data_IF_322063193038
#
_entry.id   IF_322063193038
#
_cell.length_a   1.000
_cell.length_b   1.000
_cell.length_c   1.000
_cell.angle_alpha   90.00
_cell.angle_beta   90.00
_cell.angle_gamma   90.00
#
_symmetry.space_group_name_H-M   'P 1'
#
loop_
_entity.id
_entity.type
_entity.pdbx_description
1 polymer ?
#
# COMPACT_ATOMS: atom_id res chain seq x y z
N UNK A 1 -7.78 -4.55 -2.70
CA UNK A 1 -7.02 -5.97 -1.56
C UNK A 1 -8.37 -6.95 -0.83
N UNK A 2 -8.24 -8.51 -0.64
CA UNK A 2 -8.32 -9.15 -0.46
C UNK A 2 -7.75 -9.96 0.94
N UNK A 3 -8.85 -9.69 2.05
CA UNK A 3 -8.62 -10.46 3.61
C UNK A 3 -9.06 -11.66 3.60
N UNK A 4 -7.84 -12.49 4.38
CA UNK A 4 -8.67 -13.84 4.60
C UNK A 4 -9.07 -13.71 5.93
N UNK A 5 -9.93 -14.17 6.58
CA UNK A 5 -10.24 -14.27 8.02
C UNK A 5 -10.82 -15.57 8.38
N UNK A 6 -10.31 -16.23 9.42
CA UNK A 6 -11.04 -17.72 10.01
C UNK A 6 -10.93 -17.04 11.80
N UNK A 7 -12.01 -17.38 12.22
CA UNK A 7 -11.46 -17.77 13.87
C UNK A 7 -11.44 -19.15 14.23
N UNK A 8 -10.49 -19.38 15.00
CA UNK A 8 -10.44 -21.05 15.67
C UNK A 8 -10.78 -21.34 16.79
N UNK A 9 -11.41 -22.34 17.36
CA UNK A 9 -11.80 -23.24 18.12
C UNK A 9 -11.95 -24.60 18.46
N UNK A 10 -12.43 -25.60 18.98
CA UNK A 10 -12.30 -26.88 19.25
C UNK A 10 -13.75 -27.45 19.52
N UNK A 11 -14.23 -28.02 18.37
CA UNK A 11 -15.44 -28.72 17.55
C UNK A 11 -15.91 -29.13 19.11
N UNK A 12 -15.12 -30.41 19.75
CA UNK A 12 -15.69 -31.11 21.12
C UNK A 12 -16.53 -30.26 22.17
N UNK A 13 -16.13 -28.85 21.79
CA UNK A 13 -16.54 -27.70 23.01
C UNK A 13 -18.30 -27.71 22.36
N UNK A 14 -18.57 -27.89 21.07
CA UNK A 14 -20.21 -27.08 20.74
C UNK A 14 -21.39 -27.78 21.30
N UNK A 15 -21.09 -29.65 21.44
CA UNK A 15 -21.83 -29.82 22.66
C UNK A 15 -21.96 -30.35 23.92
N UNK A 16 -21.02 -29.62 24.22
CA UNK A 16 -20.91 -29.45 25.37
C UNK A 16 -21.09 -27.85 26.27
N UNK A 17 -21.15 -27.08 25.48
CA UNK A 17 -21.45 -26.03 26.10
C UNK A 17 -22.01 -25.12 25.37
N UNK A 18 -23.37 -25.21 25.58
CA UNK A 18 -24.62 -24.06 24.95
C UNK A 18 -24.51 -22.95 24.71
N UNK A 19 -24.26 -22.61 23.40
CA UNK A 19 -24.56 -21.18 22.82
C UNK A 19 -23.12 -20.54 23.06
N UNK A 20 -22.03 -21.26 22.97
CA UNK A 20 -20.72 -20.77 22.85
C UNK A 20 -20.42 -20.50 21.63
N UNK A 21 -20.90 -21.54 21.02
CA UNK A 21 -20.45 -21.70 19.39
C UNK A 21 -21.03 -19.92 19.05
N UNK A 22 -22.24 -19.88 18.94
CA UNK A 22 -22.95 -18.92 18.31
C UNK A 22 -22.12 -17.44 19.02
N UNK A 23 -21.64 -17.35 20.11
CA UNK A 23 -21.00 -16.30 20.51
C UNK A 23 -19.77 -15.93 20.26
N UNK A 24 -18.94 -17.00 19.86
CA UNK A 24 -17.67 -17.29 19.09
C UNK A 24 -17.85 -16.19 18.20
N UNK A 25 -18.56 -17.36 16.80
CA UNK A 25 -19.43 -16.48 15.84
C UNK A 25 -19.86 -14.74 15.76
N UNK A 26 -20.50 -14.57 16.95
CA UNK A 26 -20.47 -13.40 17.03
C UNK A 26 -19.18 -12.24 17.18
N UNK A 27 -18.23 -12.43 17.95
CA UNK A 27 -17.13 -11.83 17.98
C UNK A 27 -16.31 -11.97 16.49
N UNK A 28 -16.33 -12.70 15.97
CA UNK A 28 -16.15 -12.94 14.51
C UNK A 28 -16.63 -11.88 13.22
N UNK A 29 -17.74 -12.06 13.84
CA UNK A 29 -18.73 -10.87 12.56
C UNK A 29 -18.42 -9.70 12.84
N UNK A 30 -18.17 -9.54 14.19
CA UNK A 30 -17.76 -8.04 14.70
C UNK A 30 -16.37 -7.59 14.34
N UNK A 31 -15.31 -8.29 14.47
CA UNK A 31 -14.05 -8.25 13.71
C UNK A 31 -14.28 -7.81 11.98
N UNK A 32 -15.03 -8.93 11.60
CA UNK A 32 -15.53 -8.86 10.11
C UNK A 32 -15.83 -7.88 10.07
N UNK A 33 -16.77 -6.76 10.70
CA UNK A 33 -17.58 -5.84 9.96
C UNK A 33 -16.81 -4.45 10.26
N UNK A 34 -15.83 -4.94 10.80
CA UNK A 34 -15.12 -3.52 11.58
C UNK A 34 -13.46 -3.88 10.02
N UNK A 35 -13.29 -4.81 10.33
CA UNK A 35 -12.17 -4.71 8.42
C UNK A 35 -12.64 -4.17 7.06
N UNK A 36 -14.33 -4.61 7.04
CA UNK A 36 -14.64 -4.40 5.56
C UNK A 36 -15.29 -3.01 6.19
N UNK A 37 -15.36 -1.95 6.97
CA UNK A 37 -15.52 -0.83 7.14
C UNK A 37 -14.49 0.09 6.42
N UNK A 38 -13.21 -0.34 7.53
CA UNK A 38 -12.17 -0.09 6.94
C UNK A 38 -11.78 0.22 5.39
N UNK A 39 -11.86 1.08 4.95
CA UNK A 39 -11.55 1.44 3.61
C UNK A 39 -12.09 0.90 2.35
N UNK A 40 -13.25 -0.07 2.56
CA UNK A 40 -14.20 -0.65 2.00
C UNK A 40 -13.85 -1.93 1.46
N UNK A 41 -12.49 -2.97 2.85
CA UNK A 41 -11.84 -4.21 1.93
C UNK A 41 -12.84 -5.05 1.87
N UNK A 42 -12.58 -6.09 1.21
CA UNK A 42 -13.40 -7.08 0.86
C UNK A 42 -12.58 -8.66 1.75
N UNK A 43 -13.58 -8.92 2.61
CA UNK A 43 -12.90 -9.82 3.88
C UNK A 43 -13.53 -11.16 2.81
N UNK A 44 -12.42 -12.43 2.60
CA UNK A 44 -13.30 -13.96 2.55
C UNK A 44 -13.07 -14.10 3.81
N UNK A 45 -14.49 -14.72 4.20
CA UNK A 45 -14.67 -15.02 5.57
C UNK A 45 -14.70 -17.07 5.45
N UNK A 46 -13.67 -17.35 6.05
CA UNK A 46 -14.07 -18.99 6.13
C UNK A 46 -14.65 -19.38 7.27
N UNK A 47 -15.26 -18.37 8.45
CA UNK A 47 -15.78 -19.02 9.64
C UNK A 47 -14.98 -19.69 10.40
N UNK A 48 -15.64 -20.69 11.73
CA UNK A 48 -14.55 -21.31 12.40
C UNK A 48 -14.36 -22.38 11.94
N UNK A 49 -13.02 -22.68 11.98
CA UNK A 49 -11.98 -23.48 11.91
C UNK A 49 -12.04 -23.89 13.37
N UNK A 50 -12.23 -25.40 13.54
CA UNK A 50 -12.40 -26.11 14.41
C UNK A 50 -11.78 -27.68 14.47
N UNK A 51 -11.30 -27.92 12.80
CA UNK A 51 -10.89 -28.93 12.86
C UNK A 51 -9.96 -29.03 11.42
N UNK A 52 -9.28 -29.88 11.35
CA UNK A 52 -8.26 -29.98 10.03
C UNK A 52 -8.70 -30.23 8.87
N UNK A 53 -9.85 -30.67 8.69
CA UNK A 53 -10.74 -30.75 7.08
C UNK A 53 -11.26 -28.94 6.73
N UNK A 54 -11.61 -28.72 7.92
CA UNK A 54 -12.28 -27.40 7.78
C UNK A 54 -11.03 -26.39 7.74
N UNK A 55 -10.24 -26.41 7.76
CA UNK A 55 -8.62 -25.69 7.75
C UNK A 55 -8.41 -25.50 6.83
N UNK A 56 -7.90 -27.12 5.92
CA UNK A 56 -7.94 -27.36 4.64
C UNK A 56 -8.89 -26.34 3.19
N UNK A 57 -10.13 -26.48 4.03
CA UNK A 57 -11.24 -25.77 3.12
C UNK A 57 -10.70 -24.40 2.67
N UNK A 58 -10.66 -23.87 4.24
CA UNK A 58 -10.31 -22.66 4.38
C UNK A 58 -9.22 -21.96 3.13
N UNK A 59 -8.11 -22.37 3.28
CA UNK A 59 -6.62 -22.79 2.91
C UNK A 59 -6.72 -22.59 1.23
N UNK A 60 -7.82 -23.61 1.09
CA UNK A 60 -8.40 -23.68 -0.26
C UNK A 60 -9.65 -22.57 -0.79
N UNK A 61 -10.18 -22.00 -0.21
CA UNK A 61 -10.98 -20.51 -0.39
C UNK A 61 -9.71 -19.56 -0.10
N UNK A 62 -9.01 -19.30 0.28
CA UNK A 62 -7.91 -18.03 0.51
C UNK A 62 -7.70 -18.05 -0.66
N UNK A 63 -6.54 -19.20 -1.16
CA UNK A 63 -5.97 -19.39 -2.78
C UNK A 63 -6.82 -19.32 -3.85
N UNK A 64 -7.78 -20.04 -3.62
CA UNK A 64 -8.82 -19.40 -4.99
C UNK A 64 -9.52 -17.72 -5.10
N UNK A 65 -9.47 -17.32 -3.84
CA UNK A 65 -10.11 -16.05 -3.74
C UNK A 65 -8.58 -14.51 -3.42
N UNK A 66 -7.20 -15.23 -3.78
CA UNK A 66 -6.38 -14.51 -4.00
C UNK A 66 -5.97 -13.77 -2.47
N UNK A 67 -6.42 -14.36 -1.32
CA UNK A 67 -6.23 -13.08 -0.45
C UNK A 67 -4.64 -13.08 -0.11
N UNK A 68 -4.58 -11.87 0.12
CA UNK A 68 -3.16 -11.22 0.11
C UNK A 68 -2.85 -11.08 1.87
N UNK A 69 -3.47 -11.20 3.04
CA UNK A 69 -3.57 -11.16 4.30
C UNK A 69 -4.43 -12.51 4.99
N UNK A 70 -3.76 -12.92 5.75
CA UNK A 70 -4.56 -14.14 6.49
C UNK A 70 -4.78 -13.48 8.09
N UNK A 71 -5.52 -13.23 8.38
CA UNK A 71 -6.14 -12.97 9.97
C UNK A 71 -6.76 -14.06 10.64
N UNK A 72 -6.43 -14.55 11.77
CA UNK A 72 -6.67 -15.73 12.48
C UNK A 72 -7.00 -15.07 13.67
N UNK A 73 -8.07 -14.85 14.03
CA UNK A 73 -8.87 -14.73 15.35
C UNK A 73 -8.87 -15.97 16.30
N UNK A 74 -8.19 -15.92 17.33
CA UNK A 74 -8.18 -17.17 18.61
C UNK A 74 -9.57 -16.86 18.92
N UNK A 75 -10.50 -17.35 18.80
CA UNK A 75 -12.06 -17.44 19.65
C UNK A 75 -11.84 -17.64 20.64
N UNK A 76 -11.45 -19.19 20.88
CA UNK A 76 -11.32 -19.71 22.33
C UNK A 76 -10.08 -20.17 22.35
N UNK A 77 -9.64 -21.83 23.30
CA UNK A 77 -8.76 -22.70 23.04
C UNK A 77 -8.90 -23.79 21.53
N UNK A 78 -7.91 -24.09 20.85
CA UNK A 78 -8.38 -24.23 19.55
C UNK A 78 -6.75 -25.01 19.55
N UNK A 79 -6.82 -26.49 18.74
CA UNK A 79 -5.28 -26.97 18.63
C UNK A 79 -4.55 -26.61 17.76
N UNK A 80 -3.27 -26.49 17.53
CA UNK A 80 -2.45 -25.73 16.22
C UNK A 80 -2.42 -26.90 14.88
N UNK A 81 -2.92 -28.13 14.72
CA UNK A 81 -3.35 -28.28 14.02
C UNK A 81 -4.19 -28.13 12.56
N UNK A 82 -5.01 -26.69 12.93
CA UNK A 82 -5.91 -26.48 12.41
C UNK A 82 -4.78 -25.20 11.45
N UNK A 83 -3.79 -25.01 12.12
CA UNK A 83 -2.51 -23.97 11.30
C UNK A 83 -1.80 -24.81 10.01
N UNK A 84 -1.64 -26.06 10.06
CA UNK A 84 -0.68 -26.49 9.28
C UNK A 84 -1.20 -25.90 7.83
N UNK A 85 -2.13 -25.99 7.46
CA UNK A 85 -2.90 -25.42 6.03
C UNK A 85 -2.51 -24.31 5.81
N UNK A 86 -1.98 -23.63 6.10
CA UNK A 86 -1.60 -22.19 5.88
C UNK A 86 0.58 -22.24 6.34
N UNK A 87 0.92 -22.69 6.59
CA UNK A 87 1.96 -23.04 6.88
C UNK A 87 2.60 -23.16 5.48
N UNK A 88 3.96 -22.06 5.29
CA UNK A 88 4.55 -22.21 4.06
C UNK A 88 3.82 -21.47 2.90
N UNK A 89 2.41 -20.78 2.79
CA UNK A 89 1.84 -20.08 1.30
C UNK A 89 2.42 -18.78 1.22
N UNK A 90 3.48 -18.57 1.77
CA UNK A 90 4.04 -17.11 1.46
C UNK A 90 3.29 -15.74 1.62
N UNK A 91 1.59 -15.65 2.58
CA UNK A 91 0.70 -14.77 2.59
C UNK A 91 1.39 -14.62 4.25
N UNK A 92 1.25 -13.08 4.71
CA UNK A 92 1.48 -12.37 5.82
C UNK A 92 0.28 -12.96 6.66
N UNK A 93 0.47 -13.74 7.81
CA UNK A 93 -0.74 -13.69 9.00
C UNK A 93 -0.26 -13.40 9.92
N UNK A 94 -1.35 -12.60 10.63
CA UNK A 94 -1.62 -11.78 11.90
C UNK A 94 -2.68 -12.44 12.60
N UNK A 95 -1.80 -13.33 13.81
CA UNK A 95 -3.28 -13.55 14.86
C UNK A 95 -3.88 -12.63 16.07
N UNK A 96 -4.94 -12.90 16.04
CA UNK A 96 -5.88 -12.08 16.56
C UNK A 96 -5.92 -12.43 18.07
N UNK A 97 -5.31 -11.82 19.16
CA UNK A 97 -5.55 -12.26 20.79
C UNK A 97 -6.52 -11.30 21.25
N UNK A 98 -7.68 -11.13 21.09
CA UNK A 98 -8.63 -10.60 20.98
C UNK A 98 -9.48 -10.83 22.21
N UNK A 99 -9.79 -10.15 23.58
CA UNK A 99 -10.32 -10.70 24.58
C UNK A 99 -11.81 -10.05 24.65
N UNK A 100 -13.16 -10.33 24.46
CA UNK A 100 -14.41 -9.89 24.54
C UNK A 100 -14.66 -8.37 24.90
N UNK A 101 -14.21 -8.33 26.03
CA UNK A 101 -13.73 -7.12 27.09
C UNK A 101 -13.02 -7.00 27.86
N UNK A 102 -12.81 -5.31 28.33
CA UNK A 102 -11.10 -5.18 29.10
C UNK A 102 -10.73 -5.77 29.97
N UNK A 103 -11.67 -6.68 30.77
CA UNK A 103 -11.54 -7.14 32.12
C UNK A 103 -12.56 -7.89 31.95
N UNK A 104 -12.28 -8.91 32.76
CA UNK A 104 -12.96 -10.64 33.42
C UNK A 104 -14.28 -10.01 34.24
N UNK A 105 -15.36 -9.87 34.52
CA UNK A 105 -15.95 -10.35 35.39
C UNK A 105 -15.73 -11.42 36.53
N UNK A 106 -14.95 -11.51 37.00
CA UNK A 106 -14.88 -12.50 38.11
C UNK A 106 -15.88 -12.69 39.11
N UNK A 107 -16.35 -11.80 39.78
CA UNK A 107 -17.97 -11.59 40.25
C UNK A 107 -18.68 -12.78 40.28
N UNK A 108 -19.21 -12.25 38.84
CA UNK A 108 -19.97 -12.95 38.11
C UNK A 108 -19.83 -14.26 37.60
N UNK A 109 -18.35 -14.70 37.35
CA UNK A 109 -17.86 -16.08 36.98
C UNK A 109 -17.97 -16.94 38.08
N UNK A 110 -17.64 -16.39 39.70
CA UNK A 110 -17.31 -17.19 41.08
C UNK A 110 -19.15 -17.58 41.60
N UNK A 111 -20.17 -16.74 41.06
CA UNK A 111 -21.33 -16.97 41.24
C UNK A 111 -21.94 -17.14 40.78
N UNK A 112 -21.47 -18.02 39.57
CA UNK A 112 -22.40 -19.38 39.15
C UNK A 112 -22.36 -20.64 40.01
N UNK A 113 -23.68 -21.14 39.60
CA UNK A 113 -23.75 -22.34 40.25
C UNK A 113 -23.70 -23.30 39.81
N UNK A 114 -24.01 -23.59 38.21
CA UNK A 114 -24.31 -24.63 37.63
C UNK A 114 -22.02 -24.27 36.59
N UNK A 115 -21.81 -25.42 36.76
CA UNK A 115 -20.35 -25.63 36.42
C UNK A 115 -20.25 -25.65 35.04
N UNK A 116 -21.11 -26.02 34.19
CA UNK A 116 -20.76 -26.10 32.88
C UNK A 116 -21.08 -25.09 32.43
N UNK A 117 -22.03 -23.95 32.56
CA UNK A 117 -22.24 -22.89 32.03
C UNK A 117 -20.85 -21.93 32.65
N UNK A 118 -21.06 -22.16 34.07
CA UNK A 118 -19.33 -21.49 34.13
C UNK A 118 -18.18 -21.90 33.77
N UNK A 119 -17.83 -22.70 33.10
CA UNK A 119 -16.60 -23.52 31.94
C UNK A 119 -17.00 -22.46 30.75
N UNK A 120 -18.32 -22.79 30.24
CA UNK A 120 -18.54 -21.93 29.03
C UNK A 120 -18.21 -20.69 29.01
N UNK A 121 -18.85 -19.55 30.27
CA UNK A 121 -18.58 -18.65 30.50
C UNK A 121 -16.78 -18.20 29.88
N UNK A 122 -16.37 -18.92 31.19
CA UNK A 122 -14.57 -19.00 31.06
C UNK A 122 -14.13 -19.43 29.64
N UNK A 123 -14.62 -20.20 28.99
CA UNK A 123 -14.16 -21.03 27.35
C UNK A 123 -14.39 -19.16 26.72
N UNK A 124 -15.49 -18.20 27.12
CA UNK A 124 -15.79 -17.70 26.14
C UNK A 124 -14.36 -16.21 25.94
N UNK A 125 -13.77 -16.13 26.85
CA UNK A 125 -12.78 -15.32 27.21
C UNK A 125 -11.60 -15.84 27.24
N UNK A 126 -11.15 -17.28 26.73
CA UNK A 126 -9.63 -18.01 26.72
C UNK A 126 -9.08 -17.48 25.54
N UNK A 127 -9.41 -16.33 24.94
CA UNK A 127 -8.32 -16.29 23.65
C UNK A 127 -7.05 -16.72 23.39
N UNK A 128 -6.63 -16.21 24.80
CA UNK A 128 -4.89 -16.24 24.79
C UNK A 128 -4.07 -17.81 25.31
N UNK A 129 -5.48 -18.50 25.15
CA UNK A 129 -4.70 -19.68 25.67
C UNK A 129 -3.62 -20.59 24.72
N UNK A 130 -4.33 -20.58 23.38
CA UNK A 130 -3.71 -21.38 22.27
C UNK A 130 -2.43 -20.48 21.29
N UNK A 131 -2.48 -19.21 21.91
CA UNK A 131 -1.49 -18.31 21.36
C UNK A 131 -0.10 -18.81 21.25
N UNK A 132 0.76 -19.13 22.63
CA UNK A 132 1.69 -19.23 22.55
C UNK A 132 2.15 -21.17 21.44
N UNK A 133 1.13 -21.59 22.15
CA UNK A 133 1.37 -22.90 20.77
C UNK A 133 1.03 -22.45 19.35
N UNK A 134 0.53 -21.83 19.03
CA UNK A 134 0.19 -21.21 17.34
C UNK A 134 1.34 -20.49 17.44
N UNK A 135 1.96 -19.92 17.90
CA UNK A 135 3.64 -18.85 18.08
C UNK A 135 4.14 -20.19 17.56
N UNK A 136 4.63 -21.20 18.56
CA UNK A 136 5.58 -22.16 18.81
C UNK A 136 5.39 -23.00 17.36
N UNK A 137 4.79 -22.77 16.41
CA UNK A 137 4.18 -23.63 15.58
C UNK A 137 4.87 -22.94 13.80
N UNK A 138 4.33 -21.51 14.01
CA UNK A 138 4.72 -20.65 13.31
C UNK A 138 6.64 -20.65 13.20
N UNK A 139 6.74 -20.35 14.54
CA UNK A 139 8.14 -20.09 14.33
C UNK A 139 9.12 -21.19 13.94
N UNK A 140 8.45 -22.78 14.25
CA UNK A 140 9.46 -23.92 13.90
C UNK A 140 9.24 -24.28 12.22
N UNK A 141 8.22 -23.65 11.68
CA UNK A 141 7.98 -23.84 10.56
C UNK A 141 8.73 -22.63 9.72
N UNK A 142 8.93 -21.62 10.58
CA UNK A 142 9.81 -20.58 9.71
C UNK A 142 8.79 -20.03 8.78
N UNK A 143 7.35 -20.19 9.59
CA UNK A 143 6.42 -18.56 9.02
C UNK A 143 6.73 -17.20 9.45
N UNK A 144 6.52 -16.65 8.95
CA UNK A 144 6.55 -15.23 9.53
C UNK A 144 5.14 -14.87 9.52
N UNK A 145 4.69 -14.07 10.99
CA UNK A 145 3.45 -14.02 11.65
C UNK A 145 3.67 -12.76 12.46
N UNK A 146 2.49 -12.19 12.90
CA UNK A 146 2.39 -11.10 13.83
C UNK A 146 1.46 -11.57 14.59
N UNK A 147 1.27 -10.77 15.70
CA UNK A 147 0.40 -10.96 17.01
C UNK A 147 -0.41 -9.70 17.53
N UNK A 148 -1.63 -9.22 17.39
CA UNK A 148 -2.06 -7.88 18.02
C UNK A 148 -3.09 -9.08 19.04
N UNK A 149 -2.79 -7.80 20.37
CA UNK A 149 -3.18 -8.41 21.20
C UNK A 149 -4.51 -7.53 22.07
N UNK A 150 -5.15 -7.44 22.76
CA UNK A 150 -6.12 -6.38 23.30
C UNK A 150 -7.51 -6.88 23.28
N UNK A 151 -8.58 -5.98 23.52
CA UNK A 151 -10.17 -6.39 23.45
C UNK A 151 -11.09 -6.05 22.06
N UNK A 152 -12.07 -6.38 21.89
CA UNK A 152 -13.26 -6.61 20.73
C UNK A 152 -12.92 -4.97 20.51
N UNK A 153 -12.87 -4.44 21.55
CA UNK A 153 -13.27 -2.75 21.33
C UNK A 153 -12.30 -1.72 21.84
N UNK A 154 -11.10 -2.34 21.68
CA UNK A 154 -9.30 -1.90 21.83
C UNK A 154 -9.29 -0.99 20.67
N UNK A 155 -9.56 0.18 21.41
CA UNK A 155 -9.04 1.84 19.82
C UNK A 155 -7.45 1.59 19.12
N UNK A 156 -6.44 0.84 20.22
CA UNK A 156 -5.42 0.63 19.97
C UNK A 156 -4.71 -0.70 19.55
N UNK A 157 -5.46 -1.77 19.51
CA UNK A 157 -5.88 -2.67 18.82
C UNK A 157 -6.51 -2.69 17.53
N UNK A 158 -7.23 -2.21 17.07
CA UNK A 158 -7.95 -1.74 15.88
C UNK A 158 -6.80 -0.79 14.72
N UNK A 159 -6.33 0.25 15.79
CA UNK A 159 -5.14 0.68 15.06
C UNK A 159 -4.30 0.06 14.59
N UNK A 160 -3.89 -0.65 15.31
CA UNK A 160 -3.03 -1.98 14.80
C UNK A 160 -2.95 -2.73 13.89
N UNK A 161 -3.93 -3.37 13.75
CA UNK A 161 -5.02 -4.39 12.59
C UNK A 161 -4.71 -3.33 11.58
N UNK A 162 -5.69 -1.87 11.50
CA UNK A 162 -5.83 -1.45 10.62
C UNK A 162 -4.70 -0.84 10.09
N UNK A 163 -3.12 -0.87 10.87
CA UNK A 163 -1.64 -0.51 10.03
C UNK A 163 -1.51 -1.86 9.25
N UNK A 164 -1.74 -2.98 9.74
CA UNK A 164 -1.89 -4.52 8.91
C UNK A 164 -2.10 -4.46 8.40
N UNK A 165 -3.48 -3.98 7.68
CA UNK A 165 -4.06 -3.89 6.56
C UNK A 165 -3.67 -3.01 5.70
N UNK A 166 -2.95 -1.90 5.94
CA UNK A 166 -2.51 -0.98 5.36
C UNK A 166 -1.20 -1.37 4.50
N UNK A 167 0.00 -2.26 5.71
CA UNK A 167 1.05 -2.34 5.26
C UNK A 167 1.12 -3.56 4.20
N UNK A 168 0.32 -4.59 4.47
CA UNK A 168 -0.28 -5.51 3.49
C UNK A 168 -0.93 -5.19 2.28
N UNK A 169 -1.76 -4.13 1.89
CA UNK A 169 -1.99 -3.27 0.80
C UNK A 169 -0.94 -2.53 0.02
N UNK A 170 0.28 -2.13 0.92
CA UNK A 170 1.27 -1.37 0.33
C UNK A 170 2.22 -2.94 -0.15
N UNK A 171 2.86 -4.07 0.48
CA UNK A 171 3.14 -4.29 -0.17
C UNK A 171 2.95 -5.25 -1.43
N UNK A 172 1.31 -5.66 -1.50
CA UNK A 172 0.58 -6.07 -2.46
C UNK A 172 0.93 -5.03 -4.02
N UNK A 173 0.61 -4.05 -3.75
CA UNK A 173 0.66 -2.66 -4.86
C UNK A 173 1.81 -2.23 -5.25
N UNK A 174 3.39 -2.96 -4.43
CA UNK A 174 4.88 -2.41 -5.04
C UNK A 174 4.77 -3.80 -5.71
N UNK A 175 4.09 -5.31 -5.10
CA UNK A 175 4.32 -6.51 -6.48
C UNK A 175 4.10 -5.76 -7.74
N UNK A 176 2.71 -5.07 -7.54
CA UNK A 176 1.75 -4.92 -8.80
C UNK A 176 2.61 -4.13 -9.96
N UNK A 177 3.37 -3.21 -8.83
CA UNK A 177 3.35 -1.98 -9.77
C UNK A 177 5.04 -1.87 -10.43
N UNK A 178 4.21 -1.52 -11.89
CA UNK A 178 5.28 -1.34 -12.92
C UNK A 178 6.27 0.03 -12.70
N UNK A 179 7.52 -0.18 -12.73
CA UNK A 179 8.44 1.16 -12.81
C UNK A 179 8.92 1.36 -13.65
N UNK A 180 8.58 2.35 -14.18
CA UNK A 180 9.43 3.14 -15.77
C UNK A 180 10.72 3.75 -14.86
N UNK A 181 11.46 3.61 -16.05
CA UNK A 181 13.20 4.13 -15.92
C UNK A 181 13.24 4.38 -17.08
N UNK A 182 12.97 5.66 -17.49
CA UNK A 182 13.17 6.00 -18.52
C UNK A 182 14.66 7.19 -18.60
N UNK A 183 15.12 6.63 -19.41
CA UNK A 183 16.95 7.48 -19.60
C UNK A 183 17.67 6.88 -19.19
N UNK A 184 18.41 7.59 -18.32
CA UNK A 184 19.50 7.09 -17.52
C UNK A 184 19.76 8.25 -16.12
N UNK A 185 20.54 7.64 -15.64
CA UNK A 185 21.60 8.01 -14.09
C UNK A 185 21.51 9.32 -14.40
N UNK A 186 21.69 10.46 -13.33
CA UNK A 186 22.09 11.42 -13.42
C UNK A 186 23.59 11.81 -13.00
N UNK A 187 24.43 11.80 -14.08
CA UNK A 187 25.87 11.49 -14.09
C UNK A 187 26.78 12.27 -12.93
N UNK A 188 27.51 11.05 -11.98
CA UNK A 188 28.21 11.62 -11.15
C UNK A 188 27.98 11.96 -9.92
N UNK A 189 25.85 11.78 -9.94
CA UNK A 189 25.94 11.45 -8.34
C UNK A 189 25.63 10.03 -8.39
N UNK A 190 26.10 9.67 -7.48
CA UNK A 190 26.66 8.11 -6.97
C UNK A 190 26.03 7.51 -5.88
N UNK A 191 24.98 8.35 -5.56
CA UNK A 191 24.43 8.24 -4.32
C UNK A 191 23.03 7.27 -4.78
N UNK A 192 22.39 8.24 -6.09
CA UNK A 192 21.08 7.86 -6.90
C UNK A 192 21.54 6.42 -7.53
N UNK A 193 22.13 5.75 -8.04
CA UNK A 193 22.61 4.33 -8.06
C UNK A 193 22.05 3.31 -7.48
N UNK A 194 21.21 2.52 -8.29
CA UNK A 194 20.65 1.74 -7.40
C UNK A 194 20.98 0.34 -8.45
N UNK A 195 20.81 -0.94 -7.09
CA UNK A 195 21.28 -2.56 -7.71
C UNK A 195 19.35 -2.24 -7.66
N UNK A 196 18.80 -2.66 -9.28
CA UNK A 196 17.75 -2.43 -9.65
C UNK A 196 17.41 -4.14 -9.33
N UNK A 197 17.86 -5.22 -9.55
CA UNK A 197 17.76 -6.73 -9.10
C UNK A 197 17.28 -6.44 -7.50
N UNK A 198 17.82 -6.12 -6.57
CA UNK A 198 17.88 -5.74 -5.40
C UNK A 198 16.53 -5.33 -4.80
N UNK A 199 16.42 -4.01 -5.62
CA UNK A 199 15.12 -3.12 -5.31
C UNK A 199 13.66 -4.20 -6.28
N UNK A 200 13.77 -4.68 -6.79
CA UNK A 200 12.91 -5.49 -7.66
C UNK A 200 12.45 -6.94 -6.38
N UNK A 201 14.09 -6.93 -5.50
CA UNK A 201 13.57 -8.77 -5.37
C UNK A 201 12.96 -7.77 -4.00
N UNK A 202 12.89 -7.07 -2.99
CA UNK A 202 12.76 -6.27 -1.99
C UNK A 202 11.58 -6.21 -2.09
N UNK A 203 11.17 -5.36 -3.20
CA UNK A 203 9.78 -4.89 -2.85
C UNK A 203 8.65 -5.97 -3.78
N UNK A 204 9.20 -6.28 -4.79
CA UNK A 204 8.09 -7.28 -6.03
C UNK A 204 8.19 -6.69 -7.13
N UNK A 205 8.80 -5.21 -7.47
CA UNK A 205 8.04 -4.26 -8.41
C UNK A 205 9.01 -4.83 -9.61
N UNK A 206 8.11 -4.47 -10.97
CA UNK A 206 8.79 -4.73 -12.37
C UNK A 206 9.95 -3.55 -12.12
N UNK A 207 10.53 -3.35 -12.85
CA UNK A 207 11.29 -2.70 -13.51
C UNK A 207 11.18 -2.59 -15.04
N UNK A 208 11.11 -1.64 -15.91
CA UNK A 208 10.87 -1.43 -17.31
C UNK A 208 11.48 -0.65 -17.47
N UNK A 209 12.26 -0.78 -18.58
CA UNK A 209 13.62 -0.27 -18.93
C UNK A 209 12.83 0.58 -20.21
N UNK A 210 12.71 2.17 -20.64
CA UNK A 210 12.34 2.70 -21.43
C UNK A 210 12.93 3.07 -22.21
N UNK A 211 12.96 3.49 -23.58
CA UNK A 211 13.83 4.42 -24.31
C UNK A 211 13.02 5.93 -24.75
N UNK A 212 13.84 7.01 -24.89
CA UNK A 212 13.55 8.29 -25.13
C UNK A 212 13.03 8.37 -26.91
N UNK A 213 13.68 7.49 -27.30
CA UNK A 213 13.28 7.75 -28.60
C UNK A 213 11.56 7.06 -28.95
N UNK A 214 10.93 5.80 -27.75
CA UNK A 214 9.71 5.55 -27.86
C UNK A 214 9.10 7.05 -27.37
N UNK A 215 9.32 7.68 -26.56
CA UNK A 215 8.56 8.80 -25.50
C UNK A 215 8.39 9.77 -27.06
N UNK A 216 9.55 10.00 -27.65
CA UNK A 216 9.54 11.17 -28.79
C UNK A 216 8.94 10.63 -29.78
N UNK A 217 8.93 9.44 -30.44
CA UNK A 217 7.56 9.16 -31.60
C UNK A 217 6.14 9.16 -30.67
N UNK A 218 5.57 8.82 -29.65
CA UNK A 218 4.68 9.02 -29.11
C UNK A 218 4.36 10.94 -28.78
N UNK A 219 5.30 11.34 -28.74
CA UNK A 219 5.07 13.02 -28.76
C UNK A 219 4.94 13.06 -30.34
N UNK A 220 5.84 13.04 -30.94
CA UNK A 220 4.86 12.81 -32.71
C UNK A 220 3.64 12.31 -33.25
N UNK A 221 3.06 11.67 -32.57
CA UNK A 221 1.74 11.24 -32.77
C UNK A 221 0.91 11.71 -32.14
N UNK A 222 1.31 12.84 -31.18
CA UNK A 222 0.20 13.80 -30.42
C UNK A 222 -0.43 14.67 -31.22
N UNK A 223 -1.94 15.03 -31.92
CA UNK A 223 -2.56 15.82 -32.35
C UNK A 223 -3.18 17.49 -32.16
N UNK A 224 -2.85 17.57 -32.78
CA UNK A 224 -3.54 19.16 -32.71
C UNK A 224 -4.77 19.18 -31.35
N UNK A 225 -5.53 18.30 -31.42
CA UNK A 225 -6.87 18.51 -30.51
C UNK A 225 -6.32 18.07 -29.46
N UNK A 226 -5.59 16.50 -28.96
CA UNK A 226 -5.29 16.32 -27.74
C UNK A 226 -4.42 17.47 -27.56
N UNK A 227 -3.26 17.83 -28.04
CA UNK A 227 -2.80 19.60 -27.28
C UNK A 227 -3.47 20.02 -26.50
N UNK A 228 -4.24 20.81 -27.43
CA UNK A 228 -5.28 21.83 -26.72
C UNK A 228 -6.36 21.10 -25.78
N UNK A 229 -6.53 19.87 -25.94
CA UNK A 229 -7.47 19.34 -24.56
C UNK A 229 -6.48 19.42 -23.67
N UNK A 230 -5.27 19.05 -23.49
CA UNK A 230 -4.10 19.01 -22.66
C UNK A 230 -3.81 20.45 -22.17
N UNK A 231 -3.73 21.37 -22.63
CA UNK A 231 -3.79 22.60 -22.23
C UNK A 231 -4.85 23.37 -21.45
N UNK A 232 -5.87 22.75 -22.00
CA UNK A 232 -7.30 23.17 -21.16
C UNK A 232 -7.31 22.48 -19.63
N UNK A 233 -6.60 21.01 -19.78
CA UNK A 233 -6.84 20.17 -18.27
C UNK A 233 -5.49 21.01 -17.34
N UNK A 234 -4.89 21.80 -17.88
CA UNK A 234 -3.44 22.51 -17.10
C UNK A 234 -4.38 23.53 -16.45
N UNK A 235 -5.39 24.06 -17.03
CA UNK A 235 -6.01 25.85 -16.88
C UNK A 235 -6.93 24.86 -15.61
N UNK A 236 -7.26 23.50 -15.58
CA UNK A 236 -8.06 23.28 -14.55
C UNK A 236 -7.11 22.90 -13.29
N UNK A 237 -6.20 22.52 -13.31
CA UNK A 237 -4.93 21.90 -12.22
C UNK A 237 -4.31 22.47 -12.05
N UNK A 238 -3.70 24.13 -12.23
CA UNK A 238 -2.84 24.90 -12.32
C UNK A 238 -3.44 25.97 -12.32
N UNK A 239 -3.05 27.39 -11.59
CA UNK A 239 -3.10 28.77 -11.57
C UNK A 239 -1.92 28.85 -12.75
N UNK A 240 -1.79 29.09 -14.07
CA UNK A 240 -1.31 29.73 -14.93
C UNK A 240 -0.72 30.76 -14.96
N UNK A 241 0.48 31.38 -14.62
CA UNK A 241 1.08 32.13 -14.66
C UNK A 241 1.51 33.04 -15.88
N UNK A 242 1.11 34.46 -15.79
CA UNK A 242 1.23 35.28 -17.38
C UNK A 242 2.30 34.99 -18.23
N UNK A 243 3.38 35.00 -17.32
CA UNK A 243 4.73 34.14 -18.23
C UNK A 243 4.58 33.47 -19.07
N UNK A 244 3.95 32.40 -18.84
CA UNK A 244 3.97 31.23 -20.11
C UNK A 244 2.89 31.80 -21.21
N UNK A 245 3.83 31.16 -22.35
CA UNK A 245 3.32 31.59 -23.41
C UNK A 245 2.46 30.50 -24.11
N UNK A 246 1.64 30.53 -25.34
CA UNK A 246 0.51 29.57 -25.25
C UNK A 246 1.39 28.03 -26.38
N UNK A 247 2.67 29.19 -26.46
CA UNK A 247 3.72 28.08 -27.75
C UNK A 247 4.14 26.88 -26.38
N UNK A 248 4.49 27.46 -25.31
CA UNK A 248 5.36 26.70 -24.41
C UNK A 248 3.59 25.67 -23.39
N UNK A 249 3.22 26.22 -23.36
CA UNK A 249 1.83 25.44 -23.03
C UNK A 249 1.36 23.73 -24.22
N UNK A 250 1.80 24.98 -25.23
CA UNK A 250 1.36 23.26 -26.54
C UNK A 250 2.49 22.33 -26.40
N UNK A 251 3.72 22.97 -26.41
CA UNK A 251 4.92 22.29 -26.12
C UNK A 251 5.01 20.92 -24.67
N UNK A 252 4.55 21.64 -23.61
CA UNK A 252 4.16 20.94 -22.61
C UNK A 252 3.16 19.90 -22.62
N UNK A 253 2.22 19.94 -23.27
CA UNK A 253 0.89 19.48 -23.08
C UNK A 253 1.02 17.98 -24.37
N UNK A 254 1.98 18.76 -25.67
CA UNK A 254 2.35 17.42 -25.84
C UNK A 254 3.18 16.36 -25.44
N UNK A 255 4.31 17.11 -24.88
CA UNK A 255 4.79 15.93 -23.60
C UNK A 255 4.07 15.05 -22.56
N UNK A 256 3.51 15.80 -22.13
CA UNK A 256 2.02 15.07 -21.03
C UNK A 256 1.30 14.37 -21.75
N UNK A 257 0.69 14.68 -22.54
CA UNK A 257 -0.31 13.68 -23.47
C UNK A 257 0.85 12.15 -23.85
N UNK A 258 2.21 12.51 -24.37
CA UNK A 258 3.12 11.51 -24.39
C UNK A 258 2.99 10.45 -23.56
N UNK A 259 3.55 11.16 -22.26
CA UNK A 259 3.86 10.69 -21.09
C UNK A 259 2.60 9.88 -20.10
N UNK A 260 1.51 10.27 -20.86
CA UNK A 260 -0.04 9.70 -20.65
C UNK A 260 0.20 8.04 -21.45
N UNK A 261 0.47 8.19 -22.96
CA UNK A 261 0.38 7.31 -23.60
C UNK A 261 1.63 6.41 -23.73
N UNK A 262 2.59 6.66 -22.79
CA UNK A 262 3.92 5.43 -22.29
C UNK A 262 3.16 4.83 -21.25
N UNK A 263 3.04 5.71 -20.12
CA UNK A 263 2.37 5.12 -18.91
C UNK A 263 0.92 3.91 -19.09
N UNK A 264 -0.13 3.88 -20.41
CA UNK A 264 -0.80 3.30 -20.79
C UNK A 264 0.20 2.31 -21.33
N UNK A 265 0.41 2.27 -22.36
CA UNK A 265 0.85 1.31 -22.95
C UNK A 265 1.87 0.01 -22.13
N UNK A 266 3.08 0.79 -21.14
CA UNK A 266 3.79 -0.11 -20.19
C UNK A 266 2.78 -0.44 -18.90
N UNK A 267 2.07 0.04 -19.22
CA UNK A 267 0.87 -0.13 -17.48
C UNK A 267 1.62 0.92 -16.42
N UNK A 268 2.09 1.55 -16.69
CA UNK A 268 3.19 1.96 -15.16
C UNK A 268 2.59 2.26 -14.52
N UNK A 269 3.01 2.12 -12.92
CA UNK A 269 2.27 2.57 -11.35
C UNK A 269 3.13 3.37 -10.91
N UNK A 270 4.45 3.41 -11.50
CA UNK A 270 5.72 4.76 -10.99
C UNK A 270 6.43 4.90 -12.25
N UNK A 271 7.06 5.62 -12.06
CA UNK A 271 8.43 6.65 -13.40
C UNK A 271 9.35 6.87 -12.39
N UNK A 272 10.73 6.44 -12.64
CA UNK A 272 11.90 7.43 -12.27
C UNK A 272 12.54 7.95 -14.33
N UNK A 273 12.90 8.97 -14.06
CA UNK A 273 13.30 9.42 -15.42
C UNK A 273 14.36 10.84 -14.97
N UNK A 274 15.34 10.63 -16.06
CA UNK A 274 16.32 11.74 -16.35
C UNK A 274 17.18 11.79 -17.62
N UNK A 275 17.20 12.52 -18.09
CA UNK A 275 17.83 12.37 -19.79
C UNK A 275 18.45 14.11 -19.73
N UNK A 276 19.51 14.05 -19.97
CA UNK A 276 20.62 14.98 -19.99
C UNK A 276 20.94 15.51 -21.49
N UNK A 277 21.24 14.75 -22.34
CA UNK A 277 21.64 14.72 -23.85
C UNK A 277 22.74 15.71 -24.46
N UNK A 278 23.46 15.83 -25.52
CA UNK A 278 23.98 16.76 -25.44
C UNK A 278 22.84 18.19 -26.35
N UNK A 279 23.05 19.47 -25.92
CA UNK A 279 22.38 20.64 -26.45
C UNK A 279 22.22 20.41 -28.12
N UNK A 280 20.58 20.95 -28.55
CA UNK A 280 20.28 20.55 -29.57
C UNK A 280 20.09 18.82 -30.20
N UNK A 281 20.22 18.17 -29.23
CA UNK A 281 19.52 16.99 -29.31
C UNK A 281 17.83 16.50 -30.15
N UNK A 282 17.63 15.63 -30.03
CA UNK A 282 16.02 15.24 -30.92
C UNK A 282 15.21 15.68 -29.77
N UNK A 283 15.77 15.11 -28.78
CA UNK A 283 15.03 14.94 -27.48
C UNK A 283 14.28 16.10 -26.26
N UNK A 284 15.69 17.37 -26.64
CA UNK A 284 16.02 18.40 -25.74
C UNK A 284 14.30 19.00 -25.42
N UNK A 285 13.42 18.63 -26.73
CA UNK A 285 11.90 19.21 -26.36
C UNK A 285 11.45 18.65 -25.28
N UNK A 286 11.79 17.25 -24.94
CA UNK A 286 10.75 16.77 -24.27
C UNK A 286 11.71 17.44 -22.91
N UNK A 287 12.58 16.79 -23.13
CA UNK A 287 13.21 16.96 -21.37
C UNK A 287 13.05 18.54 -20.26
N UNK A 288 12.70 19.75 -21.81
CA UNK A 288 12.36 20.90 -21.59
C UNK A 288 10.89 21.47 -21.02
N UNK A 289 10.10 20.00 -21.10
CA UNK A 289 8.76 20.03 -20.96
C UNK A 289 8.03 19.12 -20.44
N UNK A 290 8.58 18.46 -19.56
CA UNK A 290 8.11 17.17 -19.07
C UNK A 290 7.21 17.75 -17.35
N UNK A 291 8.00 18.23 -16.56
CA UNK A 291 7.36 19.07 -15.22
C UNK A 291 5.74 19.05 -15.49
N UNK A 292 4.79 19.66 -16.29
CA UNK A 292 3.31 19.50 -15.95
C UNK A 292 3.31 18.31 -16.23
N UNK A 293 3.42 17.47 -17.14
CA UNK A 293 3.01 15.86 -17.42
C UNK A 293 3.66 15.30 -16.27
N UNK A 294 4.24 15.08 -15.73
CA UNK A 294 4.85 14.43 -14.29
C UNK A 294 4.57 15.04 -13.44
N UNK A 295 4.19 15.97 -12.74
CA UNK A 295 3.17 16.61 -11.85
C UNK A 295 1.60 15.89 -11.93
N UNK A 296 1.23 15.73 -13.40
CA UNK A 296 -0.21 15.03 -13.22
C UNK A 296 -0.30 13.67 -12.96
N UNK A 297 0.57 12.96 -14.00
CA UNK A 297 0.95 11.78 -13.33
C UNK A 297 1.07 11.51 -12.01
N UNK A 298 2.22 12.63 -11.22
CA UNK A 298 1.99 12.15 -9.63
C UNK A 298 0.53 12.24 -8.95
N UNK A 299 0.14 12.88 -9.47
CA UNK A 299 -1.24 13.55 -8.61
C UNK A 299 -2.06 12.13 -9.18
N UNK A 300 -2.06 11.48 -10.18
CA UNK A 300 -2.96 10.95 -10.24
C UNK A 300 -2.98 9.41 -10.09
N UNK A 301 -1.18 9.39 -8.68
CA UNK A 301 -1.18 7.68 -8.56
C UNK A 301 -0.08 7.37 -8.83
N UNK A 302 0.39 7.97 -10.30
CA UNK A 302 1.71 7.41 -11.04
C UNK A 302 3.09 8.17 -10.38
N UNK A 303 3.55 8.51 -9.46
CA UNK A 303 4.72 9.03 -8.92
C UNK A 303 5.66 9.23 -9.80
N UNK A 304 5.93 10.60 -9.72
CA UNK A 304 7.71 10.45 -10.66
C UNK A 304 8.81 11.00 -9.86
N UNK A 305 10.15 10.50 -10.24
CA UNK A 305 10.94 10.77 -9.48
C UNK A 305 12.32 11.00 -10.55
N UNK A 306 12.77 12.30 -10.45
CA UNK A 306 13.77 12.81 -11.35
C UNK A 306 14.86 12.78 -11.11
N UNK A 307 16.10 12.47 -11.55
CA UNK A 307 17.86 12.43 -11.39
C UNK A 307 17.72 10.94 -12.06
N UNK A 308 16.47 9.82 -12.38
CA UNK A 308 16.47 8.66 -12.18
C UNK A 308 16.21 8.20 -10.82
N UNK A 309 15.88 8.40 -9.64
CA UNK A 309 16.20 8.24 -8.52
C UNK A 309 14.84 6.90 -7.98
N UNK A 310 15.71 5.88 -7.95
CA UNK A 310 14.88 4.74 -8.00
C UNK A 310 14.49 4.72 -6.47
N UNK A 311 14.72 4.94 -5.85
CA UNK A 311 14.61 4.56 -4.16
C UNK A 311 13.47 5.93 -3.88
N UNK A 312 13.51 6.67 -4.04
CA UNK A 312 12.48 8.09 -3.84
C UNK A 312 11.24 7.81 -4.79
N UNK A 313 10.98 6.96 -6.35
CA UNK A 313 9.98 6.59 -6.58
C UNK A 313 9.37 6.08 -6.10
N UNK A 314 10.27 4.62 -5.36
CA UNK A 314 9.67 3.45 -4.52
C UNK A 314 8.62 4.03 -3.21
N UNK A 315 9.40 5.04 -2.87
CA UNK A 315 8.78 5.91 -1.18
C UNK A 315 7.72 6.33 -1.64
N UNK A 316 7.90 7.25 -2.60
CA UNK A 316 6.89 8.04 -3.22
C UNK A 316 5.57 7.34 -3.42
N UNK A 317 5.93 5.87 -4.19
CA UNK A 317 4.65 4.74 -4.53
C UNK A 317 4.27 4.24 -3.18
N UNK A 318 4.89 3.70 -2.32
CA UNK A 318 4.34 3.59 -1.10
C UNK A 318 3.25 4.48 -0.50
N UNK A 319 3.57 5.82 -0.53
CA UNK A 319 3.19 7.17 -0.11
C UNK A 319 1.56 7.15 -0.63
N UNK A 320 1.74 6.93 -2.13
CA UNK A 320 0.45 6.91 -2.70
C UNK A 320 -0.37 5.58 -2.27
N UNK A 321 0.23 4.91 -1.92
CA UNK A 321 -0.87 3.25 -1.89
C UNK A 321 -1.08 3.88 -0.49
N UNK A 322 -0.58 4.53 0.34
CA UNK A 322 -1.09 5.08 1.61
C UNK A 322 -2.18 5.64 1.48
N UNK A 323 -2.36 6.49 0.30
CA UNK A 323 -3.24 7.60 0.14
C UNK A 323 -2.65 8.94 0.62
N UNK A 324 -1.43 8.55 1.10
CA UNK A 324 -0.61 10.12 1.49
C UNK A 324 -0.13 10.93 0.34
N UNK A 325 0.01 10.51 -0.64
CA UNK A 325 0.87 11.33 -1.69
C UNK A 325 2.06 11.21 -1.39
N UNK A 326 2.89 12.18 -2.12
CA UNK A 326 4.20 12.82 -1.93
C UNK A 326 5.18 13.00 -2.93
N UNK A 327 6.10 14.15 -3.13
CA UNK A 327 6.46 14.49 -3.87
C UNK A 327 8.03 13.94 -3.92
N UNK A 328 8.87 13.95 -5.35
CA UNK A 328 10.12 14.31 -5.04
C UNK A 328 10.84 15.52 -4.91
N UNK A 329 11.61 14.93 -3.69
CA UNK A 329 12.28 16.47 -2.95
C UNK A 329 13.51 16.17 -2.14
N UNK A 330 14.35 17.16 -1.97
CA UNK A 330 15.56 17.31 -1.19
C UNK A 330 15.82 18.02 -0.46
N UNK A 331 16.79 18.50 0.76
CA UNK A 331 17.28 19.15 1.52
C UNK A 331 17.76 20.11 1.02
N UNK A 332 16.93 22.01 0.92
CA UNK A 332 17.91 22.80 0.23
C UNK A 332 18.16 23.59 1.81
N UNK A 333 17.52 23.38 2.61
CA UNK A 333 18.10 24.44 3.61
C UNK A 333 17.42 24.26 4.99
N UNK A 334 18.37 24.88 6.04
CA UNK A 334 17.96 25.25 7.26
C UNK A 334 18.01 26.38 7.77
N UNK A 335 16.84 26.48 8.30
CA UNK A 335 16.88 27.97 9.02
C UNK A 335 16.68 27.67 10.67
N UNK A 336 17.93 28.21 11.59
CA UNK A 336 18.16 28.37 12.85
C UNK A 336 17.51 29.03 13.73
N UNK A 337 16.33 30.01 13.25
CA UNK A 337 16.05 31.22 13.78
C UNK A 337 14.65 29.99 14.15
N UNK A 338 14.03 30.04 13.19
CA UNK A 338 12.73 29.27 13.13
C UNK A 338 12.59 27.64 13.73
N UNK A 339 13.80 27.09 13.69
CA UNK A 339 14.15 25.79 14.17
C UNK A 339 13.49 24.96 12.84
N UNK A 340 13.40 25.41 11.78
CA UNK A 340 13.18 24.78 10.38
C UNK A 340 13.58 24.02 9.35
N UNK A 341 13.48 22.99 8.27
CA UNK A 341 14.55 22.28 7.35
C UNK A 341 13.18 22.85 6.38
N UNK A 342 14.25 23.67 5.06
CA UNK A 342 13.56 23.56 3.82
C UNK A 342 13.82 22.41 2.99
N UNK A 343 12.26 21.50 2.74
CA UNK A 343 12.32 20.52 1.45
C UNK A 343 11.72 21.09 0.19
N UNK A 344 12.34 20.53 -0.82
CA UNK A 344 12.22 21.46 -2.17
C UNK A 344 12.81 20.68 -3.26
N UNK A 345 11.88 20.52 -4.79
CA UNK A 345 12.90 20.30 -5.91
C UNK A 345 12.29 21.16 -6.81
N UNK A 346 13.30 21.84 -7.93
CA UNK A 346 12.63 22.34 -8.58
C UNK A 346 11.98 21.31 -10.09
N UNK A 347 11.09 21.54 -10.27
CA UNK A 347 10.55 20.28 -11.25
C UNK A 347 8.82 19.75 -10.64
N UNK A 348 8.45 18.34 -11.17
CA UNK A 348 7.72 17.85 -10.62
C UNK A 348 6.86 17.81 -9.02
N UNK A 349 5.56 18.73 -8.78
CA UNK A 349 5.15 18.46 -7.80
C UNK A 349 3.71 17.65 -7.59
N UNK A 350 3.57 17.13 -6.79
CA UNK A 350 2.32 16.56 -6.07
C UNK A 350 1.09 17.73 -5.93
N UNK A 351 0.28 17.97 -6.86
CA UNK A 351 -0.67 19.64 -7.26
C UNK A 351 -1.92 19.16 -6.10
N UNK A 352 -2.08 17.84 -5.60
CA UNK A 352 -2.98 17.60 -4.50
C UNK A 352 -2.63 17.98 -2.85
N UNK A 353 -1.44 17.87 -3.06
CA UNK A 353 -0.85 17.67 -1.55
C UNK A 353 -0.90 19.84 -0.92
N UNK A 354 -0.76 20.48 -1.48
CA UNK A 354 -1.43 21.97 -1.32
C UNK A 354 -3.05 22.19 -0.97
N UNK A 355 -2.84 23.26 -0.20
CA UNK A 355 -3.99 23.61 0.33
C UNK A 355 -4.70 24.99 -1.12
N UNK A 356 -3.72 25.18 -1.70
CA UNK A 356 -4.48 25.98 -2.70
C UNK A 356 -3.41 25.46 -4.06
N UNK A 357 -4.37 25.47 -5.20
CA UNK A 357 -3.95 25.33 -6.53
C UNK A 357 -2.37 25.37 -6.83
N UNK A 358 -1.74 24.71 -7.49
CA UNK A 358 -0.35 24.81 -7.85
C UNK A 358 -0.29 25.89 -9.09
N UNK A 359 1.38 25.97 -8.59
CA UNK A 359 1.13 27.07 -9.79
C UNK A 359 2.09 26.77 -11.18
N UNK A 360 2.04 27.13 -11.81
CA UNK A 360 2.64 26.35 -13.21
C UNK A 360 3.36 28.03 -13.71
N UNK A 361 4.46 28.08 -13.78
CA UNK A 361 5.14 29.14 -14.00
C UNK A 361 6.46 28.71 -15.05
N UNK A 362 7.06 29.89 -15.61
CA UNK A 362 8.03 29.47 -17.16
C UNK A 362 9.08 29.16 -16.21
N UNK A 363 9.88 27.98 -16.85
CA UNK A 363 11.49 27.99 -15.86
C UNK A 363 12.13 28.97 -16.52
N UNK A 364 13.14 29.36 -15.44
CA UNK A 364 13.98 30.29 -16.39
C UNK A 364 15.42 29.76 -16.52
N UNK A 365 15.74 28.11 -15.81
CA UNK A 365 17.00 27.85 -16.35
C UNK A 365 16.84 26.23 -17.34
N UNK A 366 17.85 26.44 -18.21
CA UNK A 366 17.82 24.88 -19.12
C UNK A 366 19.14 24.22 -18.37
N UNK A 367 19.39 24.65 -17.23
CA UNK A 367 20.16 23.62 -16.60
C UNK A 367 19.53 23.42 -15.13
N UNK A 368 18.91 21.98 -15.74
CA UNK A 368 18.53 21.02 -14.67
C UNK A 368 19.81 20.61 -13.21
N UNK A 369 19.34 20.92 -12.34
CA UNK A 369 19.63 21.15 -11.27
C UNK A 369 18.68 20.14 -10.60
#
# INVERSE_FOLDING_TARGET
MKIGLIAVGLNTYWNQFGGLRERLDGYRNAIKEKMEAYGGQIVADAGMVDDVDKAHAAAALFRRDEAEVLFIFISTYALSSTLIPFLGEGIPVVLLNLQPAPAIDYARLNGMSDRGEMTGEWLANCQACSLPEFCSVFNRAGTKYDVVTGYLDDAQAWAEIYGWIDAAKVACGMRRNRMGLLGNYYGGMVDVYSDLRLQSTVFGTHAEILEMCELHELRRSVTQREADARVAAFGEAFVIDEGCTREELERAARTSVALDKLAEAHRLGSLAYYYAGAAGNAYEDIVTSVIAGNTLLTGRGIPVAGEYEVKNVQAMKIMSLLGAGGCFSEFYGMDFTDDVILLGHDGPAHFLLGEEKARLVPLLSLIHI
#
